data_IF_991854410373
#
_entry.id   IF_991854410373
#
_cell.length_a   1.000
_cell.length_b   1.000
_cell.length_c   1.000
_cell.angle_alpha   90.00
_cell.angle_beta   90.00
_cell.angle_gamma   90.00
#
_symmetry.space_group_name_H-M   'P 1'
#
loop_
_entity.id
_entity.type
_entity.pdbx_description
1 polymer ?
#
# COMPACT_ATOMS: atom_id res chain seq x y z
N UNK A 1 -23.93 36.54 -48.00
CA UNK A 1 -23.72 35.32 -47.84
C UNK A 1 -22.20 34.82 -47.65
N UNK A 2 -21.85 34.82 -46.09
CA UNK A 2 -20.82 34.95 -45.28
C UNK A 2 -20.71 34.73 -44.29
N UNK A 3 -21.91 34.29 -43.06
CA UNK A 3 -21.87 34.61 -41.94
C UNK A 3 -22.12 33.38 -41.54
N UNK A 4 -22.05 32.08 -41.85
CA UNK A 4 -22.32 30.66 -40.90
C UNK A 4 -20.71 29.75 -40.99
N UNK A 5 -19.89 30.66 -41.05
CA UNK A 5 -18.29 29.49 -40.98
C UNK A 5 -17.70 29.71 -39.72
N UNK A 6 -18.31 30.70 -38.58
CA UNK A 6 -17.51 30.92 -37.39
C UNK A 6 -18.29 29.82 -36.08
N UNK A 7 -19.41 29.18 -36.49
CA UNK A 7 -19.99 28.54 -35.54
C UNK A 7 -19.85 27.33 -35.61
N UNK A 8 -18.52 26.41 -36.24
CA UNK A 8 -18.37 25.21 -36.05
C UNK A 8 -16.92 25.01 -35.81
N UNK A 9 -16.18 25.89 -34.70
CA UNK A 9 -15.24 25.29 -34.45
C UNK A 9 -15.49 25.75 -33.04
N UNK A 10 -16.49 25.02 -32.44
CA UNK A 10 -17.02 25.04 -30.78
C UNK A 10 -17.21 23.59 -30.23
N UNK A 11 -16.84 22.43 -31.06
CA UNK A 11 -17.30 21.26 -30.90
C UNK A 11 -15.94 19.93 -30.73
N UNK A 12 -14.89 20.62 -30.72
CA UNK A 12 -13.27 20.23 -29.92
C UNK A 12 -12.25 20.66 -29.21
N UNK A 13 -12.87 21.12 -28.00
CA UNK A 13 -11.67 21.68 -27.11
C UNK A 13 -12.37 20.57 -26.08
N UNK A 14 -11.47 20.00 -26.19
CA UNK A 14 -11.14 18.91 -24.94
C UNK A 14 -10.69 20.06 -23.74
N UNK A 15 -12.00 20.04 -22.99
CA UNK A 15 -11.55 20.95 -21.49
C UNK A 15 -10.13 20.32 -20.61
N UNK A 16 -9.41 21.43 -21.37
CA UNK A 16 -7.84 20.84 -20.81
C UNK A 16 -7.95 21.75 -19.91
N UNK A 17 -8.04 21.05 -18.60
CA UNK A 17 -7.93 21.75 -17.20
C UNK A 17 -6.77 21.96 -16.51
N UNK A 18 -6.92 23.20 -16.26
CA UNK A 18 -5.04 23.96 -16.04
C UNK A 18 -4.39 22.87 -14.87
N UNK A 19 -3.15 22.59 -15.14
CA UNK A 19 -2.21 22.04 -14.44
C UNK A 19 -2.60 22.27 -12.65
N UNK A 20 -3.08 23.31 -12.64
CA UNK A 20 -3.45 23.85 -11.39
C UNK A 20 -4.61 23.65 -10.64
N UNK A 21 -5.91 23.10 -11.79
CA UNK A 21 -7.22 22.47 -11.65
C UNK A 21 -6.66 21.18 -11.76
N UNK A 22 -6.11 20.14 -11.96
CA UNK A 22 -5.51 19.00 -11.76
C UNK A 22 -4.73 18.35 -10.71
N UNK A 23 -3.84 19.24 -9.97
CA UNK A 23 -3.17 19.32 -8.57
C UNK A 23 -3.85 19.51 -7.58
N UNK A 24 -5.25 20.16 -7.50
CA UNK A 24 -6.32 20.13 -6.08
C UNK A 24 -5.98 19.21 -5.35
N UNK A 25 -5.21 18.65 -4.41
CA UNK A 25 -5.48 18.37 -3.12
C UNK A 25 -4.38 17.26 -3.17
N UNK A 26 -3.17 16.96 -3.71
CA UNK A 26 -2.33 15.76 -3.78
C UNK A 26 -1.81 15.66 -1.92
N UNK A 27 -2.10 14.29 -2.24
CA UNK A 27 -2.03 13.58 -0.23
C UNK A 27 -0.63 14.25 0.01
N UNK A 28 -0.28 14.85 1.40
CA UNK A 28 0.79 15.14 2.00
C UNK A 28 1.70 14.08 2.02
N UNK A 29 3.33 14.39 2.24
CA UNK A 29 4.51 13.34 2.54
C UNK A 29 3.64 12.58 3.64
N UNK A 30 3.69 13.35 4.37
CA UNK A 30 3.28 12.83 6.05
C UNK A 30 2.24 11.83 5.73
N UNK A 31 1.21 11.98 5.21
CA UNK A 31 0.04 11.41 5.06
C UNK A 31 0.57 10.09 3.86
N UNK A 32 0.89 9.93 2.93
CA UNK A 32 1.74 9.16 2.32
C UNK A 32 2.48 8.17 3.28
N UNK A 33 3.18 8.79 3.80
CA UNK A 33 4.45 7.69 4.56
C UNK A 33 3.53 6.96 5.46
N UNK A 34 2.37 7.82 6.42
CA UNK A 34 1.96 7.11 7.35
C UNK A 34 0.70 5.65 6.63
N UNK A 35 0.63 6.30 5.69
CA UNK A 35 -0.13 5.06 4.97
C UNK A 35 0.84 3.91 4.27
N UNK A 36 1.87 4.22 4.02
CA UNK A 36 2.91 3.16 3.42
C UNK A 36 3.28 2.58 4.92
N UNK A 37 3.35 3.30 5.84
CA UNK A 37 3.96 2.53 6.97
C UNK A 37 3.01 1.26 7.70
N UNK A 38 1.29 1.76 7.61
CA UNK A 38 0.51 1.04 7.75
C UNK A 38 0.09 -0.46 6.77
N UNK A 39 0.25 -0.20 5.71
CA UNK A 39 0.20 -1.23 4.84
C UNK A 39 1.50 -2.01 4.81
N UNK A 40 2.66 -1.24 4.98
CA UNK A 40 3.89 -2.06 5.28
C UNK A 40 3.61 -3.55 6.56
N UNK A 41 3.47 -2.71 7.68
CA UNK A 41 3.19 -3.34 9.06
C UNK A 41 2.15 -4.24 8.99
N UNK A 42 0.99 -4.03 8.27
CA UNK A 42 -0.07 -5.37 7.59
C UNK A 42 0.71 -6.23 6.95
N UNK A 43 1.51 -6.23 5.93
CA UNK A 43 1.75 -7.22 5.41
C UNK A 43 2.88 -7.88 5.88
N UNK A 44 4.00 -7.41 6.76
CA UNK A 44 4.90 -7.53 7.45
C UNK A 44 4.29 -8.74 8.51
N UNK A 45 3.43 -8.72 9.16
CA UNK A 45 2.99 -9.41 9.88
C UNK A 45 1.94 -10.25 9.71
N UNK A 46 1.59 -10.32 8.43
CA UNK A 46 0.91 -11.76 8.04
C UNK A 46 2.15 -12.92 7.44
N UNK A 47 3.14 -12.10 6.72
CA UNK A 47 4.68 -12.86 6.28
C UNK A 47 5.04 -13.42 7.51
N UNK A 48 5.29 -13.17 8.69
CA UNK A 48 5.78 -13.22 10.04
C UNK A 48 4.64 -14.36 10.45
N UNK A 49 3.19 -14.58 9.97
CA UNK A 49 2.73 -15.63 10.43
C UNK A 49 3.01 -17.09 9.70
N UNK A 50 3.10 -17.09 8.35
CA UNK A 50 3.49 -17.46 7.78
C UNK A 50 4.55 -18.36 8.21
N UNK A 51 5.28 -17.40 7.83
CA UNK A 51 7.37 -17.74 8.17
C UNK A 51 6.86 -18.97 9.42
N UNK A 52 6.36 -18.65 10.48
CA UNK A 52 6.29 -19.19 11.76
C UNK A 52 5.59 -20.46 11.18
N UNK A 53 4.56 -20.52 10.83
CA UNK A 53 3.98 -21.76 10.03
C UNK A 53 4.95 -22.89 9.50
N UNK A 54 5.75 -22.06 8.24
CA UNK A 54 6.86 -22.55 7.68
C UNK A 54 7.70 -23.88 8.65
N UNK A 55 8.37 -22.86 9.47
CA UNK A 55 9.25 -23.09 10.45
C UNK A 55 8.68 -24.79 11.22
N UNK A 56 7.21 -24.35 11.49
CA UNK A 56 6.78 -25.29 12.38
C UNK A 56 6.54 -26.59 11.61
N UNK A 57 6.44 -26.23 10.25
CA UNK A 57 6.20 -27.72 9.09
C UNK A 57 7.21 -28.13 8.57
N UNK A 58 8.29 -27.66 9.17
CA UNK A 58 9.87 -28.05 8.72
C UNK A 58 10.25 -27.57 7.02
N UNK A 59 9.34 -26.61 6.68
CA UNK A 59 9.56 -26.24 5.23
C UNK A 59 10.91 -25.23 5.09
N UNK A 60 10.42 -24.34 6.30
CA UNK A 60 12.08 -23.57 6.20
C UNK A 60 13.05 -23.64 7.60
N UNK A 61 14.19 -22.82 7.16
CA UNK A 61 14.92 -22.92 8.46
C UNK A 61 14.91 -22.24 9.91
N UNK A 62 15.19 -23.43 10.90
CA UNK A 62 14.71 -22.58 12.35
C UNK A 62 15.59 -21.44 12.64
N UNK A 63 15.12 -20.09 13.06
CA UNK A 63 15.37 -19.63 13.69
C UNK A 63 16.13 -19.40 14.89
N UNK A 64 17.32 -18.65 15.13
CA UNK A 64 17.64 -19.14 16.12
C UNK A 64 16.85 -18.12 17.50
N UNK A 65 16.71 -18.98 18.45
CA UNK A 65 15.79 -18.73 19.56
C UNK A 65 15.57 -16.98 20.12
N UNK A 66 16.70 -16.12 19.93
CA UNK A 66 17.14 -15.07 20.19
C UNK A 66 15.99 -14.30 18.65
N UNK A 67 16.26 -14.56 17.34
CA UNK A 67 15.23 -14.23 16.70
C UNK A 67 14.14 -14.23 16.77
N UNK A 68 13.55 -15.70 17.30
CA UNK A 68 12.08 -15.57 17.47
C UNK A 68 11.29 -14.91 18.08
N UNK A 69 12.68 -14.67 19.49
CA UNK A 69 12.16 -13.82 20.46
C UNK A 69 11.71 -12.06 20.04
N UNK A 70 12.87 -11.46 19.22
CA UNK A 70 13.07 -10.14 18.99
C UNK A 70 11.59 -10.43 17.65
N UNK A 71 11.21 -10.95 16.91
CA UNK A 71 10.02 -11.04 15.81
C UNK A 71 9.00 -11.15 16.98
N UNK A 72 8.71 -12.10 17.74
CA UNK A 72 7.64 -11.75 18.07
C UNK A 72 7.34 -10.73 18.89
N UNK A 73 8.61 -9.90 19.37
CA UNK A 73 8.11 -8.92 20.35
C UNK A 73 7.56 -7.78 19.25
N UNK A 74 8.34 -7.69 18.15
CA UNK A 74 7.82 -6.55 17.10
C UNK A 74 6.32 -6.92 16.62
N UNK A 75 6.07 -8.01 16.70
CA UNK A 75 4.78 -8.04 16.13
C UNK A 75 3.88 -7.54 17.00
N UNK A 76 4.31 -8.01 18.84
CA UNK A 76 3.01 -7.70 19.64
C UNK A 76 3.20 -5.88 19.79
N UNK A 77 4.13 -5.19 18.98
CA UNK A 77 3.91 -3.71 18.96
C UNK A 77 3.41 -3.23 17.64
N UNK A 78 3.10 -3.95 16.76
CA UNK A 78 1.92 -3.95 15.89
C UNK A 78 0.82 -4.20 16.30
N UNK A 79 0.52 -5.15 16.80
CA UNK A 79 -0.95 -5.29 17.38
C UNK A 79 -1.48 -4.08 18.39
N UNK A 80 -0.40 -3.76 19.10
CA UNK A 80 -0.56 -2.75 20.18
C UNK A 80 -1.02 -1.55 19.26
N UNK A 81 -0.16 -1.42 18.26
CA UNK A 81 -0.28 0.01 17.09
C UNK A 81 -1.61 -0.01 16.59
N UNK A 82 -2.07 -0.87 16.38
CA UNK A 82 -3.06 -1.10 15.97
C UNK A 82 -4.71 -1.88 16.21
N UNK A 83 -4.90 -1.55 17.54
CA UNK A 83 -5.83 -2.03 18.34
C UNK A 83 -5.86 -3.64 18.57
N UNK A 84 -4.92 -4.61 18.71
CA UNK A 84 -4.91 -5.93 19.14
C UNK A 84 -4.59 -6.77 17.63
N UNK A 85 -4.49 -8.02 18.19
CA UNK A 85 -4.28 -9.33 16.98
C UNK A 85 -5.61 -9.44 15.79
N UNK A 86 -6.79 -9.23 16.13
CA UNK A 86 -7.83 -8.91 15.14
C UNK A 86 -7.93 -8.47 14.51
N UNK A 87 -7.63 -6.66 14.78
CA UNK A 87 -7.36 -6.23 14.15
C UNK A 87 -6.03 -5.73 12.96
N UNK A 88 -5.53 -6.30 13.18
CA UNK A 88 -4.36 -6.63 12.06
C UNK A 88 -4.52 -7.91 11.73
N UNK A 89 -5.24 -9.02 11.89
CA UNK A 89 -5.33 -9.60 10.94
C UNK A 89 -6.63 -9.37 9.94
N UNK A 90 -7.56 -9.10 10.52
CA UNK A 90 -9.09 -8.58 9.97
C UNK A 90 -8.92 -7.49 9.22
N UNK A 91 -8.01 -7.02 8.93
CA UNK A 91 -7.41 -6.05 7.78
C UNK A 91 -8.07 -5.68 6.49
N UNK A 92 -7.91 -7.32 5.91
CA UNK A 92 -8.04 -7.64 4.43
C UNK A 92 -8.89 -8.93 4.56
N UNK A 93 -10.24 -9.51 3.89
CA UNK A 93 -10.90 -10.13 4.02
C UNK A 93 -10.60 -11.77 3.21
N UNK A 94 -9.85 -11.56 2.32
CA UNK A 94 -9.54 -12.47 0.91
C UNK A 94 -8.15 -11.90 0.26
N UNK A 95 -8.18 -13.39 -0.44
CA UNK A 95 -6.38 -12.66 -1.47
C UNK A 95 -6.94 -11.65 -2.38
N UNK A 96 -7.96 -11.74 -3.01
CA UNK A 96 -8.07 -10.14 -3.73
C UNK A 96 -7.95 -8.88 -2.63
N UNK A 97 -8.30 -8.65 -1.55
CA UNK A 97 -8.25 -7.65 -0.47
C UNK A 97 -6.39 -7.74 0.39
N UNK A 98 -5.84 -9.32 0.12
CA UNK A 98 -4.24 -8.97 0.34
C UNK A 98 -3.72 -8.70 -1.09
N UNK A 99 -3.84 -9.00 -2.61
CA UNK A 99 -3.17 -8.58 -3.70
C UNK A 99 -3.38 -6.85 -3.78
N UNK A 100 -4.62 -6.72 -3.56
CA UNK A 100 -4.88 -5.12 -3.59
C UNK A 100 -4.08 -4.25 -2.06
N UNK A 101 -4.12 -4.81 -0.88
CA UNK A 101 -3.20 -4.57 0.22
C UNK A 101 -1.24 -3.84 -0.77
N UNK A 102 -0.95 -4.96 -1.18
CA UNK A 102 0.86 -5.35 -1.51
C UNK A 102 0.70 -3.90 -2.50
N UNK A 103 -0.26 -3.91 -3.63
CA UNK A 103 -0.62 -3.03 -5.16
C UNK A 103 -0.55 -1.54 -4.44
N UNK A 104 -1.35 -1.58 -3.30
CA UNK A 104 -1.32 -0.11 -3.02
C UNK A 104 0.00 0.31 -1.98
N UNK A 105 0.50 -0.43 -1.38
CA UNK A 105 2.36 -0.60 -0.62
C UNK A 105 3.13 0.13 -2.18
N UNK A 106 2.91 -0.72 -2.90
CA UNK A 106 3.89 -1.08 -4.32
C UNK A 106 3.53 0.60 -5.23
N UNK A 107 2.18 1.56 -5.05
CA UNK A 107 2.10 2.04 -5.87
C UNK A 107 2.74 3.65 -4.94
N UNK A 108 2.29 3.53 -3.15
CA UNK A 108 3.28 4.54 -2.42
C UNK A 108 4.41 4.48 -2.68
N UNK A 109 5.08 3.25 -2.62
CA UNK A 109 6.63 3.29 -3.02
C UNK A 109 7.40 4.06 -4.33
N UNK A 110 6.51 3.60 -5.62
CA UNK A 110 6.54 3.88 -6.87
C UNK A 110 6.82 5.64 -6.13
N UNK A 111 5.83 6.36 -5.73
CA UNK A 111 5.31 7.80 -5.75
C UNK A 111 6.54 8.34 -4.68
N UNK A 112 7.14 7.50 -3.79
CA UNK A 112 8.36 7.81 -3.19
C UNK A 112 9.56 7.53 -3.69
N UNK A 113 9.86 7.05 -4.97
CA UNK A 113 10.86 7.27 -6.09
C UNK A 113 11.32 5.13 -5.61
N UNK A 114 10.55 4.68 -5.02
CA UNK A 114 11.09 3.31 -5.05
C UNK A 114 10.71 2.62 -6.59
N UNK A 115 11.08 1.27 -7.00
CA UNK A 115 11.01 0.23 -8.40
C UNK A 115 9.47 0.17 -7.94
N UNK A 116 8.63 -0.05 -9.33
CA UNK A 116 7.35 -0.58 -9.05
C UNK A 116 7.61 -2.22 -9.03
N UNK A 117 6.58 -2.47 -8.35
CA UNK A 117 6.68 -3.97 -7.73
C UNK A 117 7.48 -3.99 -6.70
N UNK A 118 8.21 -3.04 -5.66
CA UNK A 118 8.69 -3.57 -5.12
C UNK A 118 7.76 -3.99 -3.47
N UNK A 119 7.62 -5.14 -3.24
CA UNK A 119 6.99 -5.76 -2.38
C UNK A 119 7.42 -6.17 -1.51
N UNK A 120 8.58 -5.67 -0.80
CA UNK A 120 9.48 -6.41 0.52
C UNK A 120 9.27 -5.62 1.76
N UNK A 121 9.06 -6.48 2.49
CA UNK A 121 8.48 -6.05 3.99
C UNK A 121 9.17 -6.71 4.86
#
# INVERSE_FOLDING_TARGET
MKQNLKKLEKSNTSDELSDEELFDEQRSFLEIQEKMDEFFDRIWYDRKIVMFADIKEGLTEKLSPEMMRTIKKAMKCVEKKYGGKSAVLNYYKDDYDWGMLNGKLSALRWVLGDEWDNLDT
#
